data_IF_710086496369
#
_entry.id   IF_710086496369
#
_cell.length_a   1.000
_cell.length_b   1.000
_cell.length_c   1.000
_cell.angle_alpha   90.00
_cell.angle_beta   90.00
_cell.angle_gamma   90.00
#
_symmetry.space_group_name_H-M   'P 1'
#
loop_
_entity.id
_entity.type
_entity.pdbx_description
1 polymer ?
#
# COMPACT_ATOMS: atom_id res chain seq x y z
N UNK A 1 3.87 44.66 -9.88
CA UNK A 1 2.85 44.26 -10.91
C UNK A 1 4.15 44.54 -12.00
N UNK A 2 5.29 43.56 -12.25
CA UNK A 2 5.86 44.00 -13.28
C UNK A 2 5.32 42.90 -14.60
N UNK A 3 4.58 42.07 -14.17
CA UNK A 3 3.92 40.94 -15.07
C UNK A 3 2.32 40.68 -15.02
N UNK A 4 1.41 41.53 -15.29
CA UNK A 4 0.54 41.69 -15.04
C UNK A 4 -0.69 40.99 -15.86
N UNK A 5 -0.34 39.66 -16.76
CA UNK A 5 -0.83 38.82 -17.49
C UNK A 5 -0.23 37.62 -17.10
N UNK A 6 0.87 37.69 -16.38
CA UNK A 6 1.23 35.95 -15.72
C UNK A 6 -0.50 35.46 -14.83
N UNK A 7 -0.27 33.95 -14.77
CA UNK A 7 -1.26 33.92 -13.32
C UNK A 7 0.30 33.53 -12.39
N UNK A 8 -0.41 33.77 -11.25
CA UNK A 8 0.46 33.35 -9.76
C UNK A 8 -0.27 32.75 -8.89
N UNK A 9 -0.03 31.36 -8.12
CA UNK A 9 -0.33 30.66 -6.96
C UNK A 9 0.33 31.56 -5.74
N UNK A 10 -0.60 32.14 -4.94
CA UNK A 10 0.09 32.53 -3.51
C UNK A 10 -0.43 31.71 -2.54
N UNK A 11 0.75 31.48 -1.85
CA UNK A 11 0.34 30.22 -0.99
C UNK A 11 0.97 30.59 0.55
N UNK A 12 -0.13 30.60 1.81
CA UNK A 12 -0.19 31.12 2.95
C UNK A 12 -0.53 29.65 4.06
N UNK A 13 -0.47 29.96 5.04
CA UNK A 13 -0.71 29.02 5.95
C UNK A 13 -2.11 29.33 7.23
N UNK A 14 -2.51 30.62 7.04
CA UNK A 14 -3.46 30.78 8.09
C UNK A 14 -4.39 31.58 7.08
N UNK A 15 -5.58 31.14 7.68
CA UNK A 15 -7.23 32.06 6.83
C UNK A 15 -6.74 33.83 7.04
N UNK A 16 -6.50 34.12 8.28
CA UNK A 16 -6.18 36.02 8.33
C UNK A 16 -5.14 36.85 7.25
N UNK A 17 -4.36 35.36 7.01
CA UNK A 17 -3.09 35.81 6.05
C UNK A 17 -4.07 35.66 4.63
N UNK A 18 -4.23 34.73 4.00
CA UNK A 18 -4.92 34.88 3.15
C UNK A 18 -5.76 36.10 2.88
N UNK A 19 -6.67 35.89 4.02
CA UNK A 19 -7.64 37.21 3.79
C UNK A 19 -7.04 38.64 3.78
N UNK A 20 -6.02 38.97 4.25
CA UNK A 20 -4.73 40.18 4.13
C UNK A 20 -4.54 39.96 2.73
N UNK A 21 -3.91 39.22 2.36
CA UNK A 21 -3.43 39.02 0.58
C UNK A 21 -4.62 39.68 -0.03
N UNK A 22 -5.18 38.89 0.29
CA UNK A 22 -6.98 39.02 -0.72
C UNK A 22 -7.36 40.66 -0.63
N UNK A 23 -7.21 41.25 0.19
CA UNK A 23 -7.66 42.76 0.10
C UNK A 23 -6.31 43.37 -0.52
N UNK A 24 -4.86 42.45 -0.32
CA UNK A 24 -3.76 43.70 -1.19
C UNK A 24 -3.65 43.46 -2.37
N UNK A 25 -4.35 42.22 -3.10
CA UNK A 25 -4.40 42.13 -4.40
C UNK A 25 -4.91 42.02 -5.15
N UNK A 26 -4.77 42.88 -6.10
CA UNK A 26 -6.08 42.89 -6.95
C UNK A 26 -6.29 41.75 -7.87
N UNK A 27 -7.60 41.67 -8.77
CA UNK A 27 -7.91 40.59 -9.41
C UNK A 27 -7.81 39.22 -8.78
N UNK A 28 -7.26 38.90 -7.51
CA UNK A 28 -7.14 37.94 -6.88
C UNK A 28 -8.96 37.44 -6.32
N UNK A 29 -8.36 35.46 -6.47
CA UNK A 29 -9.47 34.88 -6.28
C UNK A 29 -8.82 34.51 -4.67
N UNK A 30 -9.51 34.06 -3.17
CA UNK A 30 -9.13 33.67 -2.24
C UNK A 30 -9.70 31.68 -1.91
N UNK A 31 -9.53 31.32 -2.11
CA UNK A 31 -9.84 29.51 -1.42
C UNK A 31 -9.21 29.14 -0.59
N UNK A 32 -10.43 29.00 0.89
CA UNK A 32 -10.19 28.53 1.83
C UNK A 32 -10.59 26.70 2.30
N UNK A 33 -10.46 26.62 3.34
CA UNK A 33 -10.64 25.08 4.22
C UNK A 33 -12.22 25.33 4.35
N UNK A 34 -12.43 26.24 4.83
CA UNK A 34 -13.95 26.82 5.57
C UNK A 34 -15.17 27.00 4.17
N UNK A 35 -14.71 27.28 3.04
CA UNK A 35 -15.63 27.34 1.62
C UNK A 35 -16.21 26.17 1.72
N UNK A 36 -17.40 26.51 1.09
CA UNK A 36 -18.58 25.35 0.96
C UNK A 36 -17.88 24.64 -0.13
N UNK A 37 -18.15 23.21 -0.51
CA UNK A 37 -17.23 22.75 -1.58
C UNK A 37 -17.63 22.89 -2.94
N UNK A 38 -19.00 23.31 -3.38
CA UNK A 38 -19.18 23.91 -4.63
C UNK A 38 -18.25 25.01 -4.77
N UNK A 39 -18.22 26.02 -3.97
CA UNK A 39 -17.75 27.40 -4.24
C UNK A 39 -16.55 27.11 -4.05
N UNK A 40 -15.98 26.37 -3.82
CA UNK A 40 -14.15 26.45 -3.44
C UNK A 40 -14.07 25.72 -4.97
N UNK A 41 -14.66 24.76 -5.45
CA UNK A 41 -14.33 23.81 -6.66
C UNK A 41 -14.50 24.57 -8.11
N UNK A 42 -15.77 25.63 -7.82
CA UNK A 42 -15.77 26.82 -8.84
C UNK A 42 -15.03 27.98 -9.11
N UNK A 43 -14.07 28.11 -7.93
CA UNK A 43 -13.16 28.93 -7.61
C UNK A 43 -12.13 28.52 -8.06
N UNK A 44 -11.57 27.27 -8.08
CA UNK A 44 -10.44 26.50 -8.48
C UNK A 44 -10.26 26.58 -9.98
N UNK A 45 -11.74 26.30 -10.62
CA UNK A 45 -12.03 26.17 -12.28
C UNK A 45 -11.71 27.16 -12.74
N UNK A 46 -12.36 28.03 -11.92
CA UNK A 46 -12.29 29.54 -12.69
C UNK A 46 -10.27 29.79 -12.89
N UNK A 47 -9.88 29.61 -11.88
CA UNK A 47 -8.48 29.52 -11.90
C UNK A 47 -7.68 29.42 -13.22
N UNK A 48 -8.08 27.51 -13.58
CA UNK A 48 -7.38 26.52 -13.85
C UNK A 48 -7.90 27.16 -15.57
N UNK A 49 -9.03 27.67 -15.73
CA UNK A 49 -9.39 28.30 -17.18
C UNK A 49 -9.08 29.72 -17.42
N UNK A 50 -7.84 30.25 -16.56
CA UNK A 50 -7.28 31.42 -16.83
C UNK A 50 -8.57 32.86 -16.18
N UNK A 51 -9.51 32.39 -16.03
CA UNK A 51 -10.38 34.08 -15.77
C UNK A 51 -9.76 34.41 -14.56
N UNK A 52 -9.04 34.13 -13.40
CA UNK A 52 -8.60 34.95 -12.87
C UNK A 52 -6.93 34.46 -12.78
N UNK A 53 -6.26 36.19 -12.51
CA UNK A 53 -4.46 35.96 -12.54
C UNK A 53 -4.25 36.03 -11.30
N UNK A 54 -4.81 35.80 -10.22
CA UNK A 54 -3.95 35.49 -8.76
C UNK A 54 -4.65 34.64 -8.23
N UNK A 55 -4.45 33.31 -7.41
CA UNK A 55 -4.98 32.39 -6.32
C UNK A 55 -4.15 32.63 -5.35
N UNK A 56 -5.21 32.84 -3.84
CA UNK A 56 -4.80 33.12 -3.16
C UNK A 56 -5.32 31.38 -1.91
N UNK A 57 -4.43 30.43 -1.55
CA UNK A 57 -4.57 29.72 -1.40
C UNK A 57 -3.71 29.04 0.28
N UNK A 58 -4.32 27.77 0.60
CA UNK A 58 -2.90 27.15 1.89
C UNK A 58 -2.69 25.78 0.97
N UNK A 59 -1.43 25.79 1.45
CA UNK A 59 -0.81 24.22 1.14
C UNK A 59 -1.59 22.96 1.53
N UNK A 60 -2.25 22.81 2.79
CA UNK A 60 -3.38 21.98 2.86
C UNK A 60 -4.27 22.12 1.90
N UNK A 61 -4.54 22.83 1.23
CA UNK A 61 -5.66 22.71 0.13
C UNK A 61 -5.07 21.88 -1.11
N UNK A 62 -4.38 22.00 -1.45
CA UNK A 62 -3.57 21.62 -2.34
C UNK A 62 -3.91 20.21 -3.04
N UNK A 63 -4.25 19.46 -1.83
CA UNK A 63 -4.33 18.10 -2.39
C UNK A 63 -5.99 17.48 -2.76
N UNK A 64 -6.42 18.46 -3.01
CA UNK A 64 -7.42 18.49 -3.83
C UNK A 64 -7.29 17.83 -5.16
N UNK A 65 -6.24 17.50 -5.68
CA UNK A 65 -6.13 16.90 -7.04
C UNK A 65 -6.07 17.21 -8.23
N UNK A 66 -5.92 19.09 -7.83
CA UNK A 66 -6.05 19.88 -9.19
C UNK A 66 -5.06 19.91 -9.90
N UNK A 67 -4.46 20.33 -11.23
CA UNK A 67 -3.81 20.52 -12.08
C UNK A 67 -3.62 22.14 -12.90
N UNK A 68 -2.37 22.54 -12.53
CA UNK A 68 -2.17 24.28 -12.80
C UNK A 68 -1.70 24.33 -13.77
N UNK A 69 -0.75 23.74 -14.52
CA UNK A 69 -0.30 23.44 -15.82
C UNK A 69 0.16 24.33 -16.47
N UNK A 70 -0.72 24.92 -16.61
CA UNK A 70 -0.79 26.85 -17.54
C UNK A 70 0.02 27.86 -16.41
N UNK A 71 0.02 27.72 -15.53
CA UNK A 71 0.40 28.96 -14.13
C UNK A 71 2.25 28.15 -14.18
N UNK A 72 3.05 28.90 -13.85
CA UNK A 72 4.53 28.45 -13.68
C UNK A 72 5.01 29.69 -12.77
N UNK A 73 4.52 30.61 -11.76
CA UNK A 73 4.81 31.05 -10.94
C UNK A 73 3.70 31.11 -9.32
N UNK A 74 4.72 30.93 -8.80
CA UNK A 74 4.11 30.48 -7.20
C UNK A 74 5.26 31.65 -6.17
N UNK A 75 4.29 31.89 -5.21
CA UNK A 75 4.91 32.66 -4.05
C UNK A 75 4.23 31.96 -2.82
N UNK A 76 5.25 31.84 -1.80
CA UNK A 76 4.99 31.17 -0.88
C UNK A 76 5.27 32.40 0.10
N UNK A 77 4.05 32.94 0.81
CA UNK A 77 4.21 34.35 1.78
C UNK A 77 4.54 33.46 3.36
N UNK A 78 4.20 32.42 3.35
CA UNK A 78 4.47 31.81 4.75
C UNK A 78 4.62 30.05 4.17
N UNK A 79 5.74 29.42 5.37
CA UNK A 79 5.66 28.14 4.97
C UNK A 79 6.22 27.45 6.43
N UNK A 80 5.73 26.07 6.74
CA UNK A 80 6.13 25.31 7.77
C UNK A 80 7.61 24.44 7.77
N UNK A 81 7.96 23.36 8.40
CA UNK A 81 9.09 22.65 8.45
C UNK A 81 8.45 21.38 6.97
N UNK A 82 7.50 21.29 6.88
CA UNK A 82 6.84 20.37 6.13
C UNK A 82 7.17 20.60 4.88
N UNK A 83 8.43 19.60 4.43
CA UNK A 83 8.66 19.88 2.95
C UNK A 83 7.60 19.40 2.33
N UNK A 84 7.01 18.38 2.69
CA UNK A 84 6.17 17.65 1.90
C UNK A 84 5.00 18.20 1.28
N UNK A 85 4.45 19.35 2.28
CA UNK A 85 2.94 20.29 1.61
C UNK A 85 3.87 21.20 0.72
N UNK A 86 5.04 21.92 0.99
CA UNK A 86 5.53 22.78 -0.16
C UNK A 86 5.37 21.64 -1.42
N UNK A 87 6.26 20.65 -1.14
CA UNK A 87 6.55 20.06 -2.76
C UNK A 87 5.14 19.49 -3.54
N UNK A 88 4.49 18.97 -2.47
CA UNK A 88 3.20 18.91 -3.16
C UNK A 88 2.74 20.10 -3.82
N UNK A 89 2.66 21.35 -3.48
CA UNK A 89 1.99 22.48 -3.82
C UNK A 89 2.92 22.75 -5.25
N UNK A 90 4.35 22.64 -5.43
CA UNK A 90 4.95 22.89 -6.07
C UNK A 90 4.82 22.17 -7.33
N UNK A 91 4.51 20.72 -7.25
CA UNK A 91 3.93 20.00 -8.15
C UNK A 91 3.20 20.01 -8.66
N UNK A 92 1.90 20.67 -8.11
CA UNK A 92 0.53 21.39 -8.84
C UNK A 92 0.66 22.18 -10.29
N UNK A 93 2.00 22.96 -10.37
CA UNK A 93 2.44 23.68 -11.58
C UNK A 93 3.26 22.86 -12.42
N UNK A 94 4.29 22.15 -11.75
CA UNK A 94 5.53 21.87 -12.29
C UNK A 94 5.64 19.89 -12.46
N UNK A 95 4.32 19.92 -13.83
CA UNK A 95 3.89 18.40 -14.22
C UNK A 95 3.95 18.68 -15.45
N UNK A 96 4.04 16.70 -16.13
CA UNK A 96 4.02 16.50 -17.24
C UNK A 96 3.07 17.39 -18.13
N UNK A 97 3.94 18.50 -19.32
CA UNK A 97 2.73 19.41 -20.29
C UNK A 97 3.10 20.70 -20.06
N UNK A 98 4.07 20.81 -18.35
CA UNK A 98 4.30 22.24 -18.48
C UNK A 98 5.67 22.44 -19.73
N UNK A 99 5.98 23.93 -20.07
CA UNK A 99 6.58 23.80 -21.22
C UNK A 99 7.13 25.06 -20.46
N UNK A 100 6.94 26.01 -19.55
CA UNK A 100 7.65 27.26 -19.11
C UNK A 100 8.57 26.70 -18.01
N UNK A 101 9.36 27.20 -17.50
CA UNK A 101 10.61 27.18 -16.14
C UNK A 101 9.54 27.64 -15.00
N UNK A 102 9.12 26.73 -14.19
CA UNK A 102 8.13 27.01 -13.11
C UNK A 102 9.18 27.88 -12.28
N UNK A 103 8.96 28.92 -11.45
CA UNK A 103 9.59 29.50 -10.66
C UNK A 103 8.78 30.29 -9.38
N UNK A 104 9.36 29.61 -8.17
CA UNK A 104 8.96 29.73 -7.28
C UNK A 104 10.02 30.64 -6.17
N UNK A 105 9.01 31.66 -5.71
CA UNK A 105 9.08 32.75 -4.96
C UNK A 105 9.18 32.39 -3.45
N UNK A 106 10.01 32.43 -2.45
CA UNK A 106 10.02 32.14 -0.35
C UNK A 106 10.48 33.47 -0.16
N UNK A 107 9.32 34.48 0.69
CA UNK A 107 9.10 35.04 1.19
C UNK A 107 10.13 35.11 2.50
N UNK A 108 11.04 35.19 2.96
CA UNK A 108 11.92 34.45 4.29
C UNK A 108 11.97 35.86 5.22
N UNK A 109 11.15 36.19 6.37
CA UNK A 109 11.66 37.03 7.49
C UNK A 109 12.48 36.08 7.94
N UNK A 110 13.70 37.69 8.57
CA UNK A 110 15.26 37.22 9.00
C UNK A 110 14.54 36.06 10.08
N UNK A 111 13.83 36.15 10.93
CA UNK A 111 13.14 34.99 12.12
C UNK A 111 12.73 33.85 11.53
N UNK A 112 12.75 33.65 10.15
CA UNK A 112 12.36 32.06 9.57
C UNK A 112 13.63 31.94 8.81
N UNK A 113 15.14 31.69 8.95
CA UNK A 113 16.01 31.70 8.44
C UNK A 113 16.35 30.40 8.31
N UNK A 114 16.30 29.55 9.71
CA UNK A 114 16.28 27.89 9.88
C UNK A 114 15.41 27.48 9.05
N UNK A 115 14.00 28.00 8.84
CA UNK A 115 13.14 27.02 8.37
C UNK A 115 13.27 26.76 6.57
N UNK A 116 14.02 27.83 6.01
CA UNK A 116 14.28 27.87 4.71
C UNK A 116 15.66 26.93 4.23
N UNK A 117 16.27 26.98 5.45
CA UNK A 117 17.73 25.83 5.36
C UNK A 117 17.03 24.77 5.16
N UNK A 118 16.27 24.34 6.56
CA UNK A 118 15.37 22.91 6.56
C UNK A 118 15.13 22.38 5.14
N UNK A 119 14.14 23.10 4.51
CA UNK A 119 13.14 23.23 3.17
C UNK A 119 14.70 23.50 1.90
N UNK A 120 15.68 23.30 1.96
CA UNK A 120 16.52 23.40 0.86
C UNK A 120 17.34 22.06 0.61
N UNK A 121 17.53 21.74 1.90
CA UNK A 121 18.38 20.35 2.36
C UNK A 121 17.75 19.65 2.56
N UNK A 122 16.43 19.15 2.90
CA UNK A 122 15.33 18.00 2.11
C UNK A 122 15.40 18.59 0.97
N UNK A 123 15.04 19.54 0.37
CA UNK A 123 14.80 19.48 -1.13
C UNK A 123 16.03 19.20 -2.05
N UNK A 124 17.06 19.13 -1.80
CA UNK A 124 18.36 19.13 -2.58
C UNK A 124 18.62 17.27 -1.90
N UNK A 125 18.95 17.18 -0.75
CA UNK A 125 18.36 15.37 -0.72
C UNK A 125 17.02 14.83 -1.35
N UNK A 126 16.33 15.45 -1.61
CA UNK A 126 15.53 14.73 -3.00
C UNK A 126 15.61 15.05 -4.26
N UNK A 127 15.83 16.35 -4.47
CA UNK A 127 16.59 16.15 -6.17
C UNK A 127 18.33 15.27 -6.53
N UNK A 128 18.77 15.19 -5.54
CA UNK A 128 20.03 14.01 -5.72
C UNK A 128 19.49 12.47 -5.35
N UNK A 129 18.70 12.13 -4.56
CA UNK A 129 17.82 11.08 -4.74
C UNK A 129 17.11 10.82 -6.25
N UNK A 130 16.25 11.97 -6.47
CA UNK A 130 16.11 11.62 -7.81
C UNK A 130 16.71 11.66 -8.75
N UNK A 131 17.73 12.40 -9.28
CA UNK A 131 18.68 12.59 -10.24
C UNK A 131 19.47 11.38 -10.31
N UNK A 132 19.74 10.58 -8.98
CA UNK A 132 20.59 9.55 -9.02
C UNK A 132 19.26 8.17 -9.51
N UNK A 133 18.09 8.17 -9.25
CA UNK A 133 16.77 7.30 -9.81
C UNK A 133 17.28 7.68 -11.71
N UNK A 134 16.73 8.76 -11.58
CA UNK A 134 16.80 9.09 -13.14
C UNK A 134 18.14 9.03 -14.00
N UNK A 135 19.00 8.90 -13.66
CA UNK A 135 20.68 8.18 -13.76
C UNK A 135 20.20 7.05 -14.20
N UNK A 136 19.84 5.93 -13.43
CA UNK A 136 19.78 4.91 -13.57
C UNK A 136 18.88 4.26 -14.13
N UNK A 137 17.44 5.16 -14.61
CA UNK A 137 16.42 4.64 -15.86
C UNK A 137 17.16 5.00 -16.97
N UNK A 138 17.99 5.70 -17.41
CA UNK A 138 18.52 6.21 -18.72
C UNK A 138 19.86 5.57 -19.22
N UNK A 139 20.63 4.89 -18.29
CA UNK A 139 21.46 4.06 -18.91
C UNK A 139 22.10 2.77 -18.02
N UNK A 140 21.66 2.19 -17.88
CA UNK A 140 21.96 0.17 -17.45
C UNK A 140 20.85 -0.58 -17.60
N UNK A 141 21.07 -1.64 -17.91
CA UNK A 141 21.25 -3.25 -17.12
C UNK A 141 20.82 -2.91 -16.11
N UNK A 142 19.29 -3.19 -15.51
CA UNK A 142 18.66 -3.04 -13.91
C UNK A 142 18.90 -4.05 -12.97
N UNK A 143 19.92 -4.71 -13.91
CA UNK A 143 20.63 -5.04 -12.67
C UNK A 143 21.78 -5.00 -12.09
N UNK A 144 22.59 -4.09 -12.57
CA UNK A 144 23.78 -3.38 -11.96
C UNK A 144 23.22 -2.13 -11.14
N UNK A 145 22.61 -1.83 -11.28
CA UNK A 145 21.78 -0.55 -10.39
C UNK A 145 21.74 -0.48 -9.18
N UNK A 146 21.06 -1.73 -8.69
CA UNK A 146 20.67 -2.46 -7.22
C UNK A 146 21.77 -3.02 -6.53
N UNK A 147 22.47 -3.03 -6.75
CA UNK A 147 23.70 -3.70 -6.08
C UNK A 147 24.71 -2.88 -5.68
N UNK A 148 24.33 -1.31 -5.65
CA UNK A 148 25.26 -0.03 -4.95
C UNK A 148 24.76 0.47 -3.55
N UNK A 149 23.48 0.27 -3.76
CA UNK A 149 22.62 1.15 -2.44
C UNK A 149 22.49 -0.10 -1.39
N UNK A 150 23.63 0.33 -0.03
CA UNK A 150 23.82 -0.76 0.73
C UNK A 150 22.74 0.12 1.67
N UNK A 151 21.13 -0.90 1.55
CA UNK A 151 20.46 -0.83 2.35
C UNK A 151 20.52 -1.28 3.68
N UNK A 152 20.96 -0.79 5.03
CA UNK A 152 21.47 -1.62 6.34
C UNK A 152 20.11 -2.37 6.80
N UNK A 153 19.78 -3.83 6.12
CA UNK A 153 18.99 -4.58 6.25
C UNK A 153 19.22 -5.09 7.42
N UNK A 154 18.58 -5.04 8.69
CA UNK A 154 18.14 -5.81 9.79
C UNK A 154 17.78 -7.40 9.11
N UNK A 155 18.99 -8.27 9.74
CA UNK A 155 18.08 -9.68 9.04
C UNK A 155 18.53 -10.93 9.81
N UNK A 156 17.75 -12.07 9.99
CA UNK A 156 17.45 -13.07 10.64
C UNK A 156 17.62 -14.20 9.84
N UNK A 157 18.79 -14.86 10.08
CA UNK A 157 18.36 -16.50 9.19
C UNK A 157 18.95 -17.51 10.09
N UNK A 158 18.26 -18.50 9.95
CA UNK A 158 18.19 -19.48 10.40
C UNK A 158 17.60 -20.70 9.81
N UNK A 159 17.73 -22.04 10.01
CA UNK A 159 17.81 -23.30 9.19
C UNK A 159 16.23 -23.26 8.38
N UNK A 160 15.26 -22.69 9.53
CA UNK A 160 13.80 -22.53 9.40
C UNK A 160 12.99 -21.76 9.18
N UNK A 161 14.02 -20.23 9.07
CA UNK A 161 12.87 -19.38 8.59
C UNK A 161 14.25 -17.85 8.52
N UNK A 162 13.91 -17.00 7.80
CA UNK A 162 14.66 -15.96 7.13
C UNK A 162 13.49 -14.76 7.36
N UNK A 163 13.81 -13.81 8.32
CA UNK A 163 13.18 -12.65 8.54
C UNK A 163 13.80 -11.12 8.27
N UNK A 164 13.31 -10.40 6.94
CA UNK A 164 14.36 -9.27 6.64
C UNK A 164 13.31 -8.05 7.23
N UNK A 165 14.65 -6.72 7.56
CA UNK A 165 14.04 -5.89 7.47
C UNK A 165 14.01 -4.85 6.52
N UNK A 166 13.34 -4.68 5.47
CA UNK A 166 13.77 -3.85 4.70
C UNK A 166 12.13 -3.40 3.13
N UNK A 167 12.90 -3.05 1.99
CA UNK A 167 11.90 -2.94 1.38
C UNK A 167 11.98 -4.35 0.50
N UNK A 168 10.59 -4.97 0.22
CA UNK A 168 10.15 -6.00 -1.00
C UNK A 168 10.87 -6.17 -1.96
N UNK A 169 10.53 -5.20 -2.49
CA UNK A 169 11.10 -5.39 -3.91
C UNK A 169 12.78 -5.66 -4.20
N UNK A 170 13.70 -4.80 -3.17
CA UNK A 170 14.89 -4.67 -3.06
C UNK A 170 15.50 -5.60 -2.27
N UNK A 171 14.65 -6.51 -1.50
CA UNK A 171 14.86 -7.34 -0.96
C UNK A 171 14.89 -8.91 -1.63
N UNK A 172 13.81 -9.15 -2.61
CA UNK A 172 13.70 -10.09 -3.06
C UNK A 172 14.81 -10.37 -4.47
N UNK A 173 15.00 -9.29 -4.90
CA UNK A 173 16.26 -9.24 -5.64
C UNK A 173 17.78 -9.72 -5.85
N UNK A 174 17.63 -9.35 -3.92
CA UNK A 174 18.93 -10.78 -3.41
C UNK A 174 18.45 -11.79 -3.06
N UNK A 175 17.33 -12.43 -3.35
CA UNK A 175 16.90 -14.21 -2.86
C UNK A 175 17.72 -14.77 -4.48
N UNK A 176 17.74 -15.72 -4.50
CA UNK A 176 18.29 -16.79 -5.61
C UNK A 176 16.70 -16.91 -6.09
N UNK A 177 17.29 -17.35 -7.49
CA UNK A 177 16.03 -17.64 -8.32
C UNK A 177 15.18 -18.94 -7.69
N UNK A 178 13.98 -19.28 -7.77
CA UNK A 178 13.64 -20.43 -7.36
C UNK A 178 13.62 -20.97 -6.04
N UNK A 179 13.52 -20.18 -4.96
CA UNK A 179 13.85 -20.34 -3.85
C UNK A 179 12.72 -20.50 -2.38
N UNK A 180 11.53 -20.14 -3.56
CA UNK A 180 10.55 -20.04 -2.33
C UNK A 180 9.57 -20.96 -3.56
N UNK A 181 8.92 -22.10 -2.59
CA UNK A 181 7.83 -23.05 -3.13
C UNK A 181 6.42 -22.56 -3.34
N UNK A 182 6.09 -21.66 -2.33
CA UNK A 182 4.72 -20.92 -2.35
C UNK A 182 4.47 -19.50 -1.63
N UNK A 183 4.30 -18.29 -2.18
CA UNK A 183 4.26 -17.13 -1.76
C UNK A 183 2.61 -17.28 -1.27
N UNK A 184 2.24 -16.55 -0.29
CA UNK A 184 1.37 -16.24 0.78
C UNK A 184 1.02 -14.90 1.15
N UNK A 185 0.40 -14.02 1.32
CA UNK A 185 0.21 -12.39 1.75
C UNK A 185 -0.92 -12.17 1.54
N UNK A 186 -1.13 -10.82 1.71
CA UNK A 186 -1.77 -9.40 2.46
C UNK A 186 -1.03 -8.14 1.55
N UNK A 187 -1.85 -7.75 0.31
CA UNK A 187 -0.80 -6.80 -0.09
C UNK A 187 -1.29 -5.73 0.82
N UNK A 188 -0.36 -4.79 0.93
CA UNK A 188 -1.44 -3.18 1.71
C UNK A 188 -2.41 -2.93 0.64
N UNK A 189 -3.20 -2.37 1.36
CA UNK A 189 -4.48 -1.60 0.53
C UNK A 189 -4.49 -0.51 0.23
N UNK A 190 -3.62 -0.16 -0.31
CA UNK A 190 -3.50 1.24 -0.95
C UNK A 190 -3.96 2.16 0.03
N UNK A 191 -4.78 3.33 -0.72
CA UNK A 191 -4.84 4.47 0.01
C UNK A 191 -5.55 4.26 1.23
N UNK A 192 -5.97 3.23 1.22
CA UNK A 192 -6.65 2.78 2.83
C UNK A 192 -6.07 3.03 4.41
N UNK A 193 -4.89 2.71 4.40
CA UNK A 193 -4.26 2.92 5.73
C UNK A 193 -2.79 3.18 4.94
N UNK A 194 -2.32 3.72 6.10
CA UNK A 194 -0.76 4.66 5.88
C UNK A 194 -0.15 3.57 7.06
N UNK A 195 0.89 2.89 6.62
CA UNK A 195 1.37 2.08 7.59
C UNK A 195 2.86 2.05 8.32
N UNK A 196 3.00 3.13 7.67
CA UNK A 196 4.30 3.80 7.73
C UNK A 196 5.13 5.15 6.74
N UNK A 197 5.98 6.38 7.84
CA UNK A 197 6.16 7.12 6.97
C UNK A 197 7.45 7.23 6.17
N UNK A 198 7.51 5.87 5.85
CA UNK A 198 8.70 5.78 4.70
C UNK A 198 8.02 5.60 2.89
N UNK A 199 8.82 6.03 2.00
CA UNK A 199 8.51 6.33 0.55
C UNK A 199 8.15 5.18 0.34
N UNK A 200 8.97 3.85 1.06
CA UNK A 200 9.07 2.79 0.06
C UNK A 200 7.33 2.02 0.50
N UNK A 201 7.22 2.05 1.07
CA UNK A 201 5.43 1.96 1.73
C UNK A 201 4.72 2.34 0.87
N UNK A 202 4.42 1.05 0.12
CA UNK A 202 3.29 0.62 -0.87
C UNK A 202 1.66 1.73 -0.36
N UNK A 203 1.46 1.53 0.78
CA UNK A 203 0.17 2.09 1.42
C UNK A 203 0.26 3.44 1.51
N UNK A 204 1.16 3.93 1.15
CA UNK A 204 1.77 5.95 1.13
C UNK A 204 1.54 6.13 -0.12
N UNK A 205 0.79 5.59 -1.25
CA UNK A 205 0.92 5.90 -2.49
C UNK A 205 -0.27 6.77 -2.31
N UNK A 206 -0.35 8.30 -3.24
CA UNK A 206 -1.13 9.42 -3.81
C UNK A 206 -2.35 8.34 -4.19
N UNK A 207 -2.17 7.98 -5.11
CA UNK A 207 -3.54 7.21 -6.00
C UNK A 207 -3.14 5.72 -6.15
N UNK A 208 -3.92 4.89 -7.30
CA UNK A 208 -4.20 3.12 -7.60
C UNK A 208 -2.78 3.34 -8.25
N UNK A 209 -3.01 4.46 -9.44
CA UNK A 209 -1.80 4.41 -10.60
C UNK A 209 -0.19 3.76 -10.06
N UNK A 210 0.28 4.68 -8.92
CA UNK A 210 1.65 4.93 -8.20
C UNK A 210 1.51 3.47 -7.16
N UNK A 211 0.06 2.76 -7.10
CA UNK A 211 0.41 1.58 -6.49
C UNK A 211 0.67 0.20 -7.58
N UNK A 212 -0.50 0.57 -8.39
CA UNK A 212 -0.48 -0.75 -9.49
C UNK A 212 1.78 -0.24 -10.14
N UNK A 213 2.33 0.92 -10.32
CA UNK A 213 3.65 1.18 -10.92
C UNK A 213 4.70 0.75 -9.92
N UNK A 214 4.14 0.79 -8.51
CA UNK A 214 5.09 -0.35 -7.62
C UNK A 214 5.03 -1.53 -7.32
N UNK A 215 3.50 -2.12 -8.21
CA UNK A 215 3.79 -3.49 -8.50
C UNK A 215 3.60 -4.33 -9.53
N UNK A 216 3.88 -3.36 -10.00
CA UNK A 216 4.76 -3.93 -11.75
C UNK A 216 6.26 -4.20 -11.47
N UNK A 217 7.08 -4.02 -9.80
CA UNK A 217 8.40 -4.17 -9.82
C UNK A 217 8.26 -4.95 -9.26
N UNK A 218 7.04 -5.53 -7.98
CA UNK A 218 6.96 -6.93 -6.96
C UNK A 218 6.79 -7.85 -8.20
N UNK A 219 5.83 -7.86 -9.06
CA UNK A 219 5.62 -9.27 -9.86
C UNK A 219 6.61 -9.94 -10.31
N UNK A 220 7.57 -9.13 -11.22
CA UNK A 220 8.39 -9.96 -11.92
C UNK A 220 9.54 -10.70 -10.66
N UNK A 221 9.90 -10.40 -9.76
CA UNK A 221 10.73 -10.92 -8.75
C UNK A 221 9.92 -11.71 -8.14
N UNK A 222 8.54 -11.84 -7.71
CA UNK A 222 7.69 -12.81 -7.13
C UNK A 222 7.83 -14.21 -8.66
N UNK A 223 7.78 -13.55 -9.28
CA UNK A 223 7.92 -14.47 -10.60
C UNK A 223 8.93 -15.23 -10.80
N UNK A 224 10.50 -14.67 -10.65
CA UNK A 224 11.76 -14.87 -10.52
C UNK A 224 11.91 -16.22 -9.11
N UNK A 225 11.33 -15.10 -8.04
CA UNK A 225 11.66 -16.37 -6.80
C UNK A 225 10.87 -17.61 -6.42
N UNK A 226 9.19 -17.43 -6.90
CA UNK A 226 8.92 -18.41 -6.62
C UNK A 226 9.37 -19.53 -8.16
N UNK A 227 9.06 -20.94 -7.50
CA UNK A 227 8.97 -21.80 -8.49
C UNK A 227 8.27 -22.07 -9.45
N UNK A 228 8.80 -22.46 -10.77
CA UNK A 228 8.15 -22.96 -11.77
C UNK A 228 6.76 -23.77 -11.42
N UNK A 229 5.67 -23.43 -12.08
CA UNK A 229 4.10 -24.39 -11.99
C UNK A 229 3.66 -24.03 -10.68
N UNK A 230 4.24 -23.42 -9.53
CA UNK A 230 4.13 -23.23 -8.28
C UNK A 230 3.08 -21.83 -7.87
N UNK A 231 2.50 -22.18 -6.72
CA UNK A 231 1.37 -20.73 -6.64
C UNK A 231 1.63 -19.98 -5.87
N UNK A 232 1.22 -18.33 -6.11
CA UNK A 232 1.24 -17.14 -5.84
C UNK A 232 0.03 -17.10 -4.99
N UNK A 233 -0.21 -16.91 -3.45
CA UNK A 233 -1.78 -17.10 -2.69
C UNK A 233 -1.84 -15.25 -2.43
N UNK A 234 -2.88 -14.98 -3.00
CA UNK A 234 -2.91 -13.33 -2.27
C UNK A 234 -4.12 -12.81 -1.81
N UNK A 235 -4.35 -12.54 -0.45
CA UNK A 235 -5.27 -12.03 0.39
C UNK A 235 -5.53 -10.98 -0.12
N UNK A 236 -6.67 -10.79 -0.63
CA UNK A 236 -7.69 -9.10 -0.69
C UNK A 236 -9.07 -8.88 -0.39
N UNK A 237 -9.43 -7.68 -0.69
CA UNK A 237 -11.04 -7.66 -1.11
C UNK A 237 -11.00 -6.16 -1.66
N UNK A 238 -12.29 -6.41 -2.30
CA UNK A 238 -12.96 -4.80 -3.04
C UNK A 238 -12.42 -3.78 -1.98
N UNK A 239 -12.69 -2.71 -2.35
CA UNK A 239 -12.22 -1.26 -1.94
C UNK A 239 -13.81 -0.43 -1.38
N UNK A 240 -14.08 -0.01 -0.58
CA UNK A 240 -15.15 0.76 -0.47
C UNK A 240 -15.24 2.23 -0.71
N UNK A 241 -16.14 2.70 -2.08
CA UNK A 241 -15.88 4.15 -2.40
C UNK A 241 -16.45 4.57 -1.35
N UNK A 242 -16.30 5.87 -0.23
CA UNK A 242 -17.05 6.54 0.46
C UNK A 242 -17.02 7.75 -0.56
N UNK A 243 -18.75 8.21 0.12
CA UNK A 243 -19.30 9.57 -0.79
C UNK A 243 -18.36 10.80 -0.31
N UNK A 244 -17.67 10.83 1.10
CA UNK A 244 -16.95 11.84 1.02
C UNK A 244 -15.93 12.03 0.34
N UNK A 245 -15.34 11.30 0.16
CA UNK A 245 -13.87 11.57 -0.34
C UNK A 245 -14.60 11.49 -2.43
N UNK A 246 -15.04 10.69 -2.98
CA UNK A 246 -15.42 10.24 -4.62
C UNK A 246 -17.03 10.89 -4.71
N UNK A 247 -18.11 11.35 -3.72
CA UNK A 247 -19.05 11.56 -4.32
C UNK A 247 -19.81 10.44 -4.60
N UNK A 248 -19.45 9.23 -4.50
CA UNK A 248 -20.66 8.51 -4.45
C UNK A 248 -20.34 7.26 -3.45
N UNK A 249 -21.04 5.91 -4.00
CA UNK A 249 -21.10 5.22 -2.86
C UNK A 249 -20.68 3.80 -3.73
N UNK A 250 -19.60 3.17 -4.05
CA UNK A 250 -19.88 2.07 -4.41
C UNK A 250 -18.27 1.36 -3.86
N UNK A 251 -18.14 0.41 -4.94
CA UNK A 251 -16.97 -0.79 -4.83
C UNK A 251 -15.91 -0.47 -5.61
N UNK A 252 -14.61 -0.20 -5.38
CA UNK A 252 -13.59 -0.26 -6.48
C UNK A 252 -13.02 -1.98 -6.38
N UNK A 253 -12.81 -2.43 -7.80
CA UNK A 253 -12.60 -3.90 -7.94
C UNK A 253 -10.94 -4.12 -7.66
N UNK A 254 -10.72 -4.05 -6.19
CA UNK A 254 -9.41 -4.60 -6.01
C UNK A 254 -8.60 -5.61 -6.77
N UNK A 255 -9.93 -6.55 -6.69
CA UNK A 255 -9.61 -7.93 -6.48
C UNK A 255 -9.13 -8.31 -8.22
N UNK A 256 -10.02 -7.65 -8.76
CA UNK A 256 -9.86 -7.58 -10.44
C UNK A 256 -9.19 -6.93 -11.07
N UNK A 257 -8.26 -5.96 -10.32
CA UNK A 257 -6.72 -5.19 -11.19
C UNK A 257 -5.62 -6.09 -10.18
N UNK A 258 -5.61 -6.67 -9.23
CA UNK A 258 -4.74 -7.38 -8.82
C UNK A 258 -4.61 -9.02 -10.31
N UNK A 259 -5.89 -9.10 -10.43
CA UNK A 259 -6.19 -10.39 -11.90
C UNK A 259 -4.79 -9.79 -12.71
N UNK A 260 -5.65 -8.46 -12.99
CA UNK A 260 -4.89 -7.77 -14.45
C UNK A 260 -3.35 -7.76 -14.38
N UNK A 261 -2.65 -7.32 -12.99
CA UNK A 261 -1.69 -7.12 -12.84
C UNK A 261 -0.49 -8.15 -12.75
N UNK A 262 -1.05 -9.26 -12.54
CA UNK A 262 -0.54 -10.35 -12.37
C UNK A 262 -0.16 -11.07 -13.87
N UNK A 263 -1.46 -10.91 -14.09
CA UNK A 263 -1.75 -11.76 -15.75
C UNK A 263 -1.29 -10.77 -16.92
N UNK A 264 -0.94 -9.81 -16.84
CA UNK A 264 -0.14 -8.69 -17.68
C UNK A 264 1.33 -9.23 -18.05
N UNK A 265 1.89 -9.86 -16.57
CA UNK A 265 3.42 -9.99 -16.48
C UNK A 265 3.30 -11.48 -16.53
N UNK A 266 2.74 -12.52 -17.12
CA UNK A 266 3.11 -13.69 -17.23
C UNK A 266 2.80 -15.13 -16.29
N UNK A 267 1.79 -14.47 -15.13
CA UNK A 267 1.20 -15.10 -14.24
C UNK A 267 -0.22 -15.81 -14.58
N UNK A 268 -0.58 -16.86 -14.42
CA UNK A 268 -1.61 -18.03 -14.87
C UNK A 268 -2.45 -17.53 -13.58
N UNK A 269 -3.68 -16.93 -14.18
CA UNK A 269 -4.96 -16.83 -12.69
C UNK A 269 -5.52 -17.72 -12.63
N UNK A 270 -5.08 -18.96 -11.85
CA UNK A 270 -5.57 -20.19 -11.19
C UNK A 270 -6.92 -20.50 -10.87
N UNK A 271 -7.26 -19.49 -9.82
CA UNK A 271 -8.71 -19.76 -9.28
C UNK A 271 -8.98 -18.44 -8.34
N UNK A 272 -9.93 -18.70 -7.35
CA UNK A 272 -10.10 -18.11 -6.38
C UNK A 272 -11.06 -18.33 -5.29
N UNK A 273 -10.86 -18.26 -4.04
CA UNK A 273 -11.76 -18.47 -2.60
C UNK A 273 -12.32 -17.58 -2.75
N UNK A 274 -13.49 -17.10 -2.00
CA UNK A 274 -14.40 -16.52 -1.73
C UNK A 274 -14.45 -16.61 0.27
N UNK A 275 -14.13 -15.57 0.67
CA UNK A 275 -14.24 -15.98 2.45
C UNK A 275 -15.19 -15.33 2.96
N UNK A 276 -16.31 -16.14 3.33
CA UNK A 276 -17.87 -15.33 3.72
C UNK A 276 -17.67 -14.45 5.09
N UNK A 277 -17.96 -13.30 4.56
CA UNK A 277 -18.10 -11.97 6.02
C UNK A 277 -19.73 -12.02 6.87
N UNK A 278 -19.55 -12.10 7.82
CA UNK A 278 -20.86 -11.81 8.66
C UNK A 278 -21.25 -10.18 8.19
N UNK A 279 -22.42 -9.94 7.73
CA UNK A 279 -22.59 -8.32 6.93
C UNK A 279 -22.83 -7.44 8.58
N UNK A 280 -23.32 -7.85 9.40
CA UNK A 280 -23.40 -7.10 10.66
C UNK A 280 -22.04 -7.13 11.04
N UNK A 281 -21.25 -8.01 11.35
CA UNK A 281 -19.89 -7.32 11.69
C UNK A 281 -18.87 -6.51 10.77
N UNK A 282 -19.19 -6.87 9.93
CA UNK A 282 -18.74 -5.95 8.63
C UNK A 282 -18.57 -4.42 8.48
N UNK A 283 -20.49 -4.34 8.61
CA UNK A 283 -20.89 -3.08 8.98
C UNK A 283 -20.49 -1.92 10.34
N UNK A 284 -20.26 -3.05 11.37
CA UNK A 284 -19.78 -2.49 12.77
C UNK A 284 -18.23 -1.86 12.01
N UNK A 285 -17.19 -2.51 11.47
CA UNK A 285 -15.85 -2.38 11.43
C UNK A 285 -15.87 -1.56 9.96
N UNK A 286 -16.45 -1.30 8.86
CA UNK A 286 -16.04 -0.69 8.12
C UNK A 286 -17.08 0.79 7.90
N UNK A 287 -17.73 1.09 8.91
CA UNK A 287 -19.13 2.15 9.00
C UNK A 287 -19.91 2.53 7.56
N UNK A 288 -19.79 1.39 6.69
CA UNK A 288 -19.87 1.65 5.57
C UNK A 288 -21.88 1.79 5.50
N UNK A 289 -21.70 2.76 5.04
CA UNK A 289 -23.20 3.39 4.56
C UNK A 289 -24.00 2.21 3.96
N UNK A 290 -23.64 2.42 3.05
CA UNK A 290 -24.35 1.22 1.77
C UNK A 290 -24.57 -0.10 2.85
N UNK A 291 -24.46 -0.74 3.91
CA UNK A 291 -24.10 -2.23 4.23
C UNK A 291 -25.27 -1.88 5.53
N UNK A 292 -25.74 -0.35 5.82
CA UNK A 292 -26.61 -0.26 6.97
C UNK A 292 -28.40 -0.86 6.83
N UNK A 293 -28.86 -1.50 7.57
CA UNK A 293 -30.13 -2.25 7.44
C UNK A 293 -31.48 -0.97 7.38
N UNK A 294 -31.12 0.21 7.68
CA UNK A 294 -32.20 1.01 7.66
C UNK A 294 -32.03 1.85 6.16
N UNK A 295 -31.20 1.70 5.88
CA UNK A 295 -30.88 1.96 3.99
C UNK A 295 -31.87 1.30 3.41
N UNK A 296 -32.40 0.05 3.87
CA UNK A 296 -33.15 -0.21 2.70
C UNK A 296 -34.56 0.02 2.66
N UNK A 297 -35.00 0.87 3.44
CA UNK A 297 -36.43 1.13 4.26
C UNK A 297 -36.07 2.53 3.46
N UNK A 298 -35.25 3.05 3.18
CA UNK A 298 -35.14 4.51 2.26
C UNK A 298 -35.43 4.62 1.05
N UNK A 299 -34.22 3.57 0.50
CA UNK A 299 -34.04 3.18 -0.64
C UNK A 299 -33.06 1.70 -0.68
N UNK A 300 -33.26 1.01 -1.68
CA UNK A 300 -32.97 -0.30 -1.19
C UNK A 300 -31.79 -0.42 -2.87
N UNK A 301 -31.79 0.48 -3.28
CA UNK A 301 -30.87 0.49 -4.54
C UNK A 301 -29.61 1.09 -3.77
N UNK A 302 -29.68 2.02 -3.02
CA UNK A 302 -28.31 2.29 -2.13
C UNK A 302 -27.70 1.49 -1.06
N UNK A 303 -28.67 0.01 -1.23
CA UNK A 303 -27.91 -0.76 -0.14
C UNK A 303 -26.82 -1.77 -1.07
N UNK A 304 -26.01 -2.15 -0.79
CA UNK A 304 -25.14 -3.19 -0.54
C UNK A 304 -25.10 -4.61 -0.07
N UNK A 305 -24.58 -5.79 -0.70
CA UNK A 305 -24.14 -7.22 -0.01
C UNK A 305 -23.03 -6.65 0.70
N UNK A 306 -22.70 -7.28 1.72
CA UNK A 306 -21.57 -7.70 2.45
C UNK A 306 -20.32 -7.73 1.23
N UNK A 307 -19.20 -6.95 1.63
CA UNK A 307 -18.11 -7.34 0.94
C UNK A 307 -17.24 -8.16 1.94
N UNK A 308 -17.11 -9.59 0.79
CA UNK A 308 -16.00 -10.82 1.04
C UNK A 308 -14.67 -10.90 1.16
N UNK A 309 -14.13 -11.55 1.96
CA UNK A 309 -12.56 -11.12 1.18
C UNK A 309 -12.48 -12.41 0.20
N UNK A 310 -11.27 -12.53 -0.08
CA UNK A 310 -10.83 -13.42 -1.53
C UNK A 310 -9.45 -13.71 -1.07
N UNK A 311 -9.35 -14.94 -1.20
CA UNK A 311 -7.91 -15.41 -1.68
C UNK A 311 -7.53 -15.78 -3.21
N UNK A 312 -7.07 -14.59 -3.85
CA UNK A 312 -6.45 -14.85 -5.63
C UNK A 312 -5.29 -16.39 -5.48
N UNK A 313 -5.82 -16.98 -6.89
CA UNK A 313 -4.64 -17.99 -6.76
C UNK A 313 -3.99 -17.90 -8.41
N UNK A 314 -2.64 -17.59 -8.61
CA UNK A 314 -2.05 -17.23 -9.43
C UNK A 314 -0.98 -18.19 -9.08
N UNK A 315 -1.09 -19.02 -10.66
CA UNK A 315 0.21 -19.90 -10.91
C UNK A 315 1.26 -19.66 -11.33
N UNK A 316 2.36 -19.57 -11.50
CA UNK A 316 3.71 -19.22 -12.34
C UNK A 316 3.70 -20.31 -13.27
N UNK A 317 4.15 -19.54 -14.14
CA UNK A 317 4.38 -20.69 -15.62
C UNK A 317 5.81 -21.65 -15.46
N UNK A 318 5.40 -22.53 -16.38
CA UNK A 318 6.62 -23.72 -16.01
C UNK A 318 5.63 -24.75 -15.74
N UNK A 319 6.60 -25.80 -15.46
CA UNK A 319 6.02 -27.44 -14.96
C UNK A 319 6.34 -27.04 -13.43
N UNK A 320 5.64 -28.05 -12.82
CA UNK A 320 5.86 -28.31 -10.96
C UNK A 320 6.69 -29.52 -11.07
N UNK A 321 8.12 -29.51 -10.77
CA UNK A 321 9.05 -30.48 -10.61
C UNK A 321 8.59 -31.25 -9.35
N UNK A 322 8.21 -30.52 -8.51
CA UNK A 322 7.91 -31.42 -7.18
C UNK A 322 6.73 -31.25 -7.26
N UNK A 323 5.56 -32.66 -6.97
CA UNK A 323 4.48 -32.50 -7.03
C UNK A 323 4.07 -32.22 -5.27
N UNK A 324 3.13 -31.61 -5.61
CA UNK A 324 2.44 -31.50 -4.10
C UNK A 324 1.28 -32.72 -4.06
N UNK A 325 1.40 -33.86 -3.05
CA UNK A 325 0.87 -34.80 -2.77
C UNK A 325 -0.35 -34.79 -1.74
N UNK A 326 -0.97 -35.48 -1.64
CA UNK A 326 -1.92 -35.86 -0.24
C UNK A 326 -2.74 -37.12 -0.56
N UNK A 327 -2.93 -37.78 0.81
CA UNK A 327 -3.38 -39.08 0.53
C UNK A 327 -4.46 -38.65 1.65
N UNK A 328 -5.49 -39.63 1.68
CA UNK A 328 -6.79 -39.54 3.04
C UNK A 328 -6.63 -41.03 3.51
N UNK A 329 -5.49 -41.85 3.70
CA UNK A 329 -5.80 -43.38 4.20
C UNK A 329 -4.94 -43.64 5.80
N UNK A 330 -3.70 -42.45 5.76
CA UNK A 330 -3.05 -42.12 7.02
C UNK A 330 -2.88 -41.30 7.61
N UNK A 331 -3.38 -41.18 8.68
CA UNK A 331 -3.46 -39.86 9.30
C UNK A 331 -2.02 -39.59 10.22
N UNK A 332 -0.88 -40.44 10.55
CA UNK A 332 0.62 -40.18 10.80
C UNK A 332 1.46 -39.97 9.51
N UNK A 333 1.12 -39.52 8.31
CA UNK A 333 1.27 -38.79 6.90
C UNK A 333 1.37 -37.72 6.83
N UNK A 334 2.64 -36.14 6.70
CA UNK A 334 2.27 -34.99 6.48
C UNK A 334 1.66 -34.49 5.73
N UNK A 335 1.15 -35.69 4.40
CA UNK A 335 0.14 -35.25 3.36
C UNK A 335 -1.13 -36.02 3.33
N UNK A 336 -1.56 -36.14 4.80
CA UNK A 336 -2.88 -36.05 5.29
C UNK A 336 -3.96 -35.58 5.04
N UNK A 337 -4.76 -35.37 4.33
CA UNK A 337 -5.81 -34.27 4.18
C UNK A 337 -7.13 -35.41 3.91
N UNK A 338 -7.84 -35.71 4.64
CA UNK A 338 -9.04 -36.45 4.33
C UNK A 338 -10.14 -35.75 3.77
N UNK A 339 -11.13 -36.68 3.12
CA UNK A 339 -11.96 -35.96 1.79
C UNK A 339 -12.71 -35.06 2.34
N UNK A 340 -13.37 -35.00 3.44
CA UNK A 340 -14.15 -33.98 3.74
C UNK A 340 -13.06 -32.90 4.28
N UNK A 341 -11.86 -32.95 4.54
CA UNK A 341 -11.35 -31.71 5.00
C UNK A 341 -10.79 -31.12 3.59
N UNK A 342 -10.85 -32.10 2.62
CA UNK A 342 -10.34 -31.85 1.37
C UNK A 342 -11.48 -31.10 0.63
N UNK A 343 -12.98 -31.59 0.50
CA UNK A 343 -14.27 -30.87 -0.03
C UNK A 343 -14.36 -29.61 0.65
N UNK A 344 -13.90 -29.19 1.98
CA UNK A 344 -14.14 -28.26 2.86
C UNK A 344 -13.41 -27.02 1.92
N UNK A 345 -11.86 -27.19 1.87
CA UNK A 345 -10.98 -26.46 1.62
C UNK A 345 -10.93 -25.92 0.15
N UNK A 346 -10.95 -27.18 -0.79
CA UNK A 346 -11.32 -26.95 -2.24
C UNK A 346 -12.59 -26.01 -2.62
N UNK A 347 -13.67 -26.05 -1.54
CA UNK A 347 -15.01 -25.42 -1.60
C UNK A 347 -14.51 -23.37 -2.67
N UNK A 348 -14.89 -23.15 -3.24
CA UNK A 348 -15.12 -21.90 -4.07
C UNK A 348 -15.31 -20.28 -3.25
N UNK A 349 -15.97 -21.23 -1.90
CA UNK A 349 -16.40 -20.04 -1.02
C UNK A 349 -16.14 -21.07 0.77
N UNK A 350 -15.70 -20.54 1.64
CA UNK A 350 -15.26 -20.49 3.02
C UNK A 350 -15.87 -19.78 3.61
N UNK A 351 -16.90 -20.25 4.46
CA UNK A 351 -18.31 -20.23 5.44
C UNK A 351 -17.26 -20.33 7.10
N UNK A 352 -16.38 -20.95 7.40
CA UNK A 352 -16.25 -20.87 8.30
C UNK A 352 -14.91 -20.74 9.05
N UNK A 353 -13.76 -19.82 8.38
CA UNK A 353 -13.26 -19.26 8.53
C UNK A 353 -13.13 -18.13 9.56
N UNK A 354 -12.80 -18.54 11.04
CA UNK A 354 -12.21 -17.82 12.45
C UNK A 354 -11.41 -16.59 11.91
N UNK A 355 -12.59 -15.76 12.00
CA UNK A 355 -11.64 -14.09 11.93
C UNK A 355 -11.10 -14.21 12.90
N UNK A 356 -11.26 -14.22 14.26
CA UNK A 356 -10.33 -14.49 15.46
C UNK A 356 -9.13 -14.78 15.44
N UNK A 357 -8.86 -15.90 15.09
CA UNK A 357 -7.81 -16.93 14.96
C UNK A 357 -6.88 -15.80 14.49
N UNK A 358 -5.93 -15.05 15.15
CA UNK A 358 -4.82 -14.22 14.52
C UNK A 358 -4.03 -13.89 14.90
N UNK A 359 -2.90 -13.81 15.01
CA UNK A 359 -1.77 -13.35 16.31
C UNK A 359 -2.19 -12.27 16.88
N UNK A 360 -1.48 -11.80 17.80
CA UNK A 360 -1.77 -10.89 18.89
C UNK A 360 -0.74 -9.37 18.14
N UNK A 361 -1.64 -8.28 17.80
CA UNK A 361 -1.50 -7.54 17.08
C UNK A 361 -1.51 -6.04 18.01
N UNK A 362 -2.24 -6.48 19.44
CA UNK A 362 -2.21 -5.32 20.20
C UNK A 362 -0.93 -4.28 20.44
N UNK A 363 0.10 -5.16 20.77
CA UNK A 363 1.32 -5.01 21.35
C UNK A 363 2.50 -3.69 19.79
N UNK A 364 1.99 -4.36 18.92
CA UNK A 364 2.59 -3.82 17.74
C UNK A 364 2.36 -2.24 17.34
N UNK A 365 1.71 -1.44 18.28
CA UNK A 365 0.92 -0.13 18.24
C UNK A 365 2.25 0.81 18.63
N UNK A 366 2.74 1.40 18.02
CA UNK A 366 3.61 2.84 18.32
C UNK A 366 3.08 3.88 18.98
N UNK A 367 1.50 4.02 18.19
CA UNK A 367 0.62 5.55 18.53
C UNK A 367 -0.71 5.19 18.35
N UNK A 368 -1.32 5.68 18.87
CA UNK A 368 -2.89 5.87 18.88
C UNK A 368 -3.49 5.88 17.54
N UNK A 369 -2.55 6.23 16.47
CA UNK A 369 -3.01 6.34 15.10
C UNK A 369 -3.18 4.98 14.54
N UNK A 370 -2.94 4.12 14.81
CA UNK A 370 -2.25 2.65 13.69
C UNK A 370 -3.40 1.83 14.46
N UNK A 371 -4.59 2.07 14.24
CA UNK A 371 -6.08 1.52 14.70
C UNK A 371 -6.28 0.20 13.58
N UNK A 372 -5.29 -0.08 12.62
CA UNK A 372 -6.24 -0.92 11.50
C UNK A 372 -5.19 -2.08 11.43
N UNK A 373 -4.39 -2.08 12.23
CA UNK A 373 -3.67 -3.83 11.85
C UNK A 373 -4.49 -4.87 11.68
N UNK A 374 -4.91 -5.47 10.99
CA UNK A 374 -5.28 -6.76 10.75
C UNK A 374 -4.34 -7.93 10.30
N UNK A 375 -3.76 -8.41 10.86
CA UNK A 375 -2.93 -10.07 10.53
C UNK A 375 -4.13 -10.74 9.99
N UNK A 376 -3.17 -11.22 8.69
CA UNK A 376 -4.17 -12.24 7.94
C UNK A 376 -4.40 -13.63 9.19
N UNK A 377 -5.49 -13.96 8.87
CA UNK A 377 -5.88 -15.00 9.31
C UNK A 377 -5.24 -16.41 9.30
N UNK A 378 -5.13 -17.31 10.42
CA UNK A 378 -3.99 -18.43 10.56
C UNK A 378 -4.82 -19.58 9.85
N UNK A 379 -6.27 -19.62 10.04
CA UNK A 379 -7.09 -20.54 9.24
C UNK A 379 -6.94 -20.63 7.56
N UNK A 380 -6.92 -19.11 7.46
CA UNK A 380 -6.61 -18.71 5.94
C UNK A 380 -5.28 -19.36 5.15
N UNK A 381 -4.40 -18.97 5.90
CA UNK A 381 -2.99 -19.29 5.50
C UNK A 381 -2.70 -21.18 5.48
N UNK A 382 -3.17 -21.82 6.54
CA UNK A 382 -3.69 -23.04 6.93
C UNK A 382 -4.18 -23.54 5.52
N UNK A 383 -5.19 -23.26 5.42
CA UNK A 383 -6.11 -23.97 4.11
C UNK A 383 -5.00 -23.49 2.37
N UNK A 384 -4.36 -22.59 2.27
CA UNK A 384 -3.66 -22.47 1.45
C UNK A 384 -2.48 -23.19 1.13
N UNK A 385 -2.00 -23.46 2.58
CA UNK A 385 -0.39 -23.73 2.41
C UNK A 385 -0.86 -25.57 2.62
N UNK A 386 -2.41 -26.23 3.04
CA UNK A 386 -2.45 -27.72 2.91
C UNK A 386 -2.89 -28.07 1.48
N UNK A 387 -3.28 -27.17 0.61
CA UNK A 387 -3.62 -27.43 -0.91
C UNK A 387 -2.84 -27.11 -1.57
N UNK A 388 -1.54 -26.17 -1.28
CA UNK A 388 -0.40 -26.05 -2.37
C UNK A 388 0.66 -26.48 -1.61
N UNK A 389 0.91 -26.72 -0.90
CA UNK A 389 2.54 -26.70 -0.03
C UNK A 389 2.79 -28.46 0.37
N UNK A 390 3.79 -29.39 0.12
CA UNK A 390 4.46 -29.81 0.62
C UNK A 390 5.06 -29.57 2.15
N UNK A 391 5.31 -30.49 2.92
CA UNK A 391 6.56 -30.10 4.47
C UNK A 391 7.75 -29.82 3.64
N UNK A 392 8.26 -29.29 4.66
CA UNK A 392 9.60 -28.81 4.71
C UNK A 392 10.08 -27.63 3.46
N UNK A 393 8.63 -27.39 2.47
CA UNK A 393 8.92 -25.89 1.68
C UNK A 393 8.97 -25.02 1.85
N UNK A 394 9.47 -23.95 1.70
CA UNK A 394 9.54 -22.83 1.40
C UNK A 394 8.39 -21.39 1.50
N UNK A 395 7.44 -20.95 2.86
CA UNK A 395 6.74 -20.19 2.28
C UNK A 395 7.37 -18.85 2.31
N UNK A 396 6.81 -17.82 1.17
CA UNK A 396 7.33 -16.70 1.09
C UNK A 396 6.46 -15.33 1.34
N UNK A 397 6.40 -14.42 2.43
CA UNK A 397 5.75 -13.55 2.49
C UNK A 397 5.96 -11.96 2.48
N UNK A 398 6.11 -11.47 0.92
CA UNK A 398 7.28 -10.37 0.85
C UNK A 398 6.27 -8.70 1.81
N UNK A 399 5.03 -9.35 2.63
CA UNK A 399 4.60 -7.75 3.24
C UNK A 399 4.11 -8.91 4.41
N UNK A 400 5.46 -9.18 5.31
CA UNK A 400 4.78 -10.00 6.30
C UNK A 400 4.34 -9.75 7.69
N UNK A 401 4.34 -8.22 7.77
CA UNK A 401 3.47 -7.60 8.94
C UNK A 401 4.35 -8.02 10.22
N UNK A 402 3.16 -8.68 11.35
CA UNK A 402 3.99 -9.65 12.38
C UNK A 402 3.79 -10.63 12.20
N UNK A 403 4.27 -11.44 10.81
CA UNK A 403 4.80 -12.57 10.88
C UNK A 403 3.63 -14.03 11.05
N UNK A 404 2.22 -13.60 10.24
CA UNK A 404 1.08 -14.89 10.53
C UNK A 404 1.22 -15.80 9.37
N UNK A 405 2.06 -15.20 8.17
CA UNK A 405 2.27 -16.35 7.20
C UNK A 405 3.12 -17.33 7.74
N UNK A 406 4.32 -16.46 8.11
CA UNK A 406 5.30 -17.71 8.75
C UNK A 406 5.40 -18.56 9.88
N UNK A 407 4.67 -17.72 10.70
CA UNK A 407 4.22 -18.40 12.17
C UNK A 407 3.59 -19.50 11.35
N UNK A 408 2.55 -19.21 10.85
CA UNK A 408 1.79 -20.41 10.41
C UNK A 408 2.70 -21.67 9.50
N UNK A 409 3.46 -21.16 8.81
CA UNK A 409 4.22 -22.22 7.80
C UNK A 409 5.21 -23.44 9.55
N UNK A 410 5.83 -22.76 9.98
CA UNK A 410 6.55 -23.09 11.07
C UNK A 410 5.96 -24.14 11.45
N UNK A 411 4.67 -23.49 12.36
CA UNK A 411 3.88 -24.79 12.44
C UNK A 411 3.29 -25.55 11.85
N UNK A 412 2.95 -25.91 10.70
CA UNK A 412 3.02 -26.64 9.64
C UNK A 412 4.07 -27.67 9.04
N UNK A 413 5.32 -27.48 9.46
CA UNK A 413 6.69 -27.92 8.87
C UNK A 413 7.13 -27.50 7.52
N UNK A 414 6.91 -26.19 7.33
CA UNK A 414 7.07 -25.26 6.39
C UNK A 414 8.50 -24.76 6.76
N UNK A 415 9.32 -23.98 5.67
CA UNK A 415 10.13 -23.12 5.94
C UNK A 415 9.59 -21.53 5.85
N UNK A 416 9.73 -20.57 6.09
CA UNK A 416 9.95 -19.48 5.94
C UNK A 416 10.87 -17.91 5.74
N UNK A 417 10.43 -17.32 4.59
CA UNK A 417 10.60 -16.26 4.02
C UNK A 417 10.00 -15.32 4.28
N UNK A 418 10.25 -13.97 5.23
CA UNK A 418 9.41 -13.10 5.52
C UNK A 418 10.33 -11.66 4.84
N UNK A 419 9.69 -10.83 4.67
CA UNK A 419 9.91 -9.24 4.50
C UNK A 419 8.70 -8.27 5.30
N UNK A 420 9.63 -7.34 5.76
CA UNK A 420 8.72 -6.62 6.95
C UNK A 420 9.05 -5.26 6.73
N UNK A 421 8.87 -4.29 5.98
CA UNK A 421 9.23 -2.69 5.94
C UNK A 421 10.22 -2.09 7.26
N UNK A 422 8.69 -1.96 7.78
CA UNK A 422 8.07 -1.53 9.53
C UNK A 422 9.12 -2.21 10.56
N UNK A 423 10.05 -1.51 10.91
CA UNK A 423 10.84 -2.29 11.93
C UNK A 423 10.44 -2.72 13.64
N UNK A 424 8.86 -1.91 13.83
CA UNK A 424 8.43 -2.27 14.90
C UNK A 424 7.64 -3.68 14.50
N UNK A 425 7.00 -3.80 13.58
CA UNK A 425 6.70 -5.23 13.02
C UNK A 425 7.76 -6.27 12.70
N UNK A 426 8.77 -6.06 12.03
CA UNK A 426 9.93 -7.00 11.99
C UNK A 426 10.11 -7.24 13.75
N UNK A 427 10.32 -6.60 14.40
CA UNK A 427 10.42 -7.24 16.03
C UNK A 427 9.48 -7.94 16.25
N UNK A 428 8.32 -7.65 15.70
CA UNK A 428 7.70 -8.55 16.27
C UNK A 428 7.43 -9.92 15.44
N UNK A 429 7.58 -9.83 14.30
CA UNK A 429 7.56 -10.60 13.21
C UNK A 429 8.93 -11.81 13.59
N UNK A 430 10.05 -11.45 14.11
CA UNK A 430 11.00 -12.29 14.97
C UNK A 430 10.34 -12.68 15.70
N UNK A 431 9.69 -12.28 16.86
CA UNK A 431 9.42 -12.72 17.73
C UNK A 431 8.34 -13.82 17.67
N UNK A 432 7.40 -14.00 16.84
CA UNK A 432 6.48 -14.46 16.41
C UNK A 432 6.98 -15.90 15.27
N UNK A 433 8.07 -15.67 14.94
CA UNK A 433 8.65 -17.06 13.91
C UNK A 433 9.32 -17.63 15.15
N UNK A 434 10.19 -17.11 15.81
CA UNK A 434 11.08 -17.84 17.41
C UNK A 434 9.55 -18.50 18.46
N UNK A 435 8.69 -18.05 18.46
CA UNK A 435 7.73 -18.99 19.33
C UNK A 435 7.18 -20.24 18.79
N UNK A 436 6.82 -19.60 17.21
CA UNK A 436 6.61 -20.81 16.17
C UNK A 436 6.96 -21.95 16.35
N UNK A 437 8.42 -21.96 16.11
CA UNK A 437 9.46 -22.70 16.67
C UNK A 437 9.68 -23.40 17.78
N UNK A 438 9.78 -22.50 19.61
CA UNK A 438 9.47 -23.26 20.22
C UNK A 438 8.70 -23.72 20.88
N UNK A 439 6.98 -23.31 20.50
CA UNK A 439 5.83 -24.15 20.57
C UNK A 439 5.62 -25.64 19.90
N UNK A 440 6.06 -25.68 18.73
CA UNK A 440 6.18 -26.90 18.06
C UNK A 440 7.43 -28.06 18.78
N UNK A 441 8.70 -27.45 19.69
CA UNK A 441 9.47 -28.17 19.70
C UNK A 441 8.68 -28.67 21.68
N UNK A 442 8.06 -27.66 21.61
CA UNK A 442 7.51 -27.84 22.96
C UNK A 442 6.38 -29.55 22.69
N UNK A 443 5.30 -29.59 21.93
CA UNK A 443 4.66 -30.39 21.15
C UNK A 443 5.23 -31.71 21.17
N UNK A 444 6.62 -31.68 20.42
CA UNK A 444 7.68 -33.05 20.47
C UNK A 444 8.06 -33.59 21.59
N UNK A 445 7.86 -33.06 22.87
CA UNK A 445 8.46 -33.11 24.00
C UNK A 445 7.40 -34.27 24.95
N UNK A 446 5.86 -34.20 24.50
CA UNK A 446 5.04 -35.18 24.82
C UNK A 446 4.51 -36.35 23.92
#
# INVERSE_FOLDING_TARGET
NDNPDEQFIIWGLQNAETDALNKLIDESINVQGSDKPEVKANNLNCFAREEFKRLITKTSIASFGMNYQQCHNMVFCSYDFKFEAFYQAVRRCYRFGQTKKVKVHLLVPESQKNVRKSILEKEKKHFEMIKEMSNYSANTDYKTAVSKVKVTNKEIVTDNYSVFNGDCVQTLQQLPDNCADISVFSPPFAELYVYSDKKEDMGNVANYKQFEDHFKFLIPELKRVVKDGRIVAIHCMDLPIQKGKEGFIGLRDFSGMLIDWFTNQGFIYHSRATIWKNPVTEMQRTKALGLLHKTIKKDSCMSRVGIPDYVLFFRNEGDNLTPITHQDTDDTKPDYLPVDLWQKYASPVWYDVDYRRTLQYTTARDNNDEKHICPLQLDTIERVLHLYSNEGETVLSPFGGIGSEGYQALKMDRKSISVELKESYFEINKKNHKAAVLEKSALTLF
#
